data_IF_172250278892
#
_entry.id   IF_172250278892
#
_cell.length_a   1.000
_cell.length_b   1.000
_cell.length_c   1.000
_cell.angle_alpha   90.00
_cell.angle_beta   90.00
_cell.angle_gamma   90.00
#
_symmetry.space_group_name_H-M   'P 1'
#
loop_
_entity.id
_entity.type
_entity.pdbx_description
1 polymer ?
#
# COMPACT_ATOMS: atom_id res chain seq x y z
N UNK A 1 0.95 -7.43 -28.79
CA UNK A 1 0.89 -5.59 -28.75
C UNK A 1 0.23 -4.81 -28.19
N UNK A 2 -0.95 -4.61 -28.41
CA UNK A 2 -1.82 -3.60 -27.56
C UNK A 2 -2.10 -4.53 -26.23
N UNK A 3 -1.63 -4.99 -25.54
CA UNK A 3 -1.43 -5.09 -24.07
C UNK A 3 -0.40 -4.18 -23.48
N UNK A 4 1.24 -4.58 -24.55
CA UNK A 4 2.35 -4.03 -24.10
C UNK A 4 2.25 -2.19 -24.20
N UNK A 5 1.17 -1.98 -25.01
CA UNK A 5 1.22 -0.45 -25.12
C UNK A 5 0.35 -0.07 -23.90
N UNK A 6 -0.21 -0.79 -23.19
CA UNK A 6 -1.21 -0.30 -22.52
C UNK A 6 -0.90 -0.79 -21.07
N UNK A 7 0.53 -1.54 -20.79
CA UNK A 7 0.93 -1.99 -19.45
C UNK A 7 1.88 -0.58 -19.68
N UNK A 8 2.29 0.05 -20.28
CA UNK A 8 3.38 1.35 -20.57
C UNK A 8 2.55 2.73 -20.22
N UNK A 9 1.23 2.41 -20.72
CA UNK A 9 0.80 3.67 -20.82
C UNK A 9 0.08 3.70 -18.90
N UNK A 10 0.01 2.55 -18.39
CA UNK A 10 -0.51 2.28 -17.00
C UNK A 10 0.53 2.72 -16.10
N UNK A 11 2.31 2.16 -16.43
CA UNK A 11 3.14 2.74 -15.94
C UNK A 11 3.20 4.26 -15.41
N UNK A 12 3.33 4.96 -16.38
CA UNK A 12 3.46 6.27 -16.77
C UNK A 12 2.27 6.69 -16.26
N UNK A 13 1.51 6.31 -15.91
CA UNK A 13 -0.23 6.74 -15.03
C UNK A 13 0.60 6.88 -13.62
N UNK A 14 0.61 5.58 -13.26
CA UNK A 14 1.57 5.56 -12.05
C UNK A 14 2.86 6.04 -11.50
N UNK A 15 3.47 6.32 -12.54
CA UNK A 15 4.45 6.95 -12.57
C UNK A 15 4.12 8.66 -12.13
N UNK A 16 2.93 9.08 -13.02
CA UNK A 16 2.95 10.61 -12.76
C UNK A 16 2.17 10.81 -11.30
N UNK A 17 1.30 9.83 -11.00
CA UNK A 17 0.67 9.82 -9.65
C UNK A 17 1.71 9.88 -8.14
N UNK A 18 2.94 9.28 -8.71
CA UNK A 18 4.26 9.26 -7.73
C UNK A 18 5.25 10.52 -7.40
N UNK A 19 5.15 11.63 -9.05
CA UNK A 19 5.77 12.38 -9.15
C UNK A 19 5.28 13.56 -9.00
N UNK A 20 4.47 13.54 -9.88
CA UNK A 20 3.93 15.63 -10.24
C UNK A 20 3.64 15.92 -8.53
N UNK A 21 3.38 15.54 -7.62
CA UNK A 21 3.19 16.15 -6.39
C UNK A 21 4.65 16.74 -5.87
N UNK A 22 5.21 16.19 -5.81
CA UNK A 22 6.65 16.61 -5.59
C UNK A 22 7.04 17.72 -5.77
N UNK A 23 6.83 17.93 -6.99
CA UNK A 23 7.79 19.75 -7.22
C UNK A 23 6.44 21.01 -6.35
N UNK A 24 5.45 20.33 -5.84
CA UNK A 24 4.65 21.38 -4.85
C UNK A 24 5.58 21.21 -3.37
N UNK A 25 5.82 19.83 -2.85
CA UNK A 25 6.63 19.83 -1.65
C UNK A 25 7.75 20.44 -2.02
N UNK A 26 8.76 20.52 -3.06
CA UNK A 26 10.31 20.77 -3.04
C UNK A 26 10.03 22.48 -3.26
N UNK A 27 9.09 23.10 -3.91
CA UNK A 27 9.34 24.60 -4.31
C UNK A 27 9.42 24.96 -3.05
N UNK A 28 8.56 24.73 -1.87
CA UNK A 28 8.17 25.76 -0.64
C UNK A 28 8.99 25.24 0.17
N UNK A 29 10.32 24.24 -0.09
CA UNK A 29 11.39 24.04 1.01
C UNK A 29 10.45 23.43 2.66
N UNK A 30 9.18 22.32 2.12
CA UNK A 30 8.54 22.07 3.23
C UNK A 30 8.89 20.98 3.83
N UNK A 31 9.63 20.37 3.21
CA UNK A 31 10.31 18.72 3.46
C UNK A 31 12.04 19.15 3.90
N UNK A 32 12.21 19.39 5.03
CA UNK A 32 13.35 19.63 5.37
C UNK A 32 14.66 18.69 4.17
N UNK A 33 16.19 19.52 4.64
CA UNK A 33 17.21 18.94 3.63
C UNK A 33 17.53 17.39 3.72
N UNK A 34 16.87 16.44 4.95
CA UNK A 34 17.41 15.40 4.91
C UNK A 34 16.10 14.31 4.28
N UNK A 35 15.25 14.88 3.42
CA UNK A 35 14.23 13.65 3.24
C UNK A 35 14.87 13.68 1.14
N UNK A 36 14.99 12.46 0.49
CA UNK A 36 15.84 12.22 -0.94
C UNK A 36 14.71 12.50 -1.67
N UNK A 37 14.71 12.53 -3.16
CA UNK A 37 13.71 12.02 -3.79
C UNK A 37 12.57 10.81 -3.99
N UNK A 38 13.37 9.83 -3.54
CA UNK A 38 12.82 8.99 -3.40
C UNK A 38 11.75 8.89 -1.90
N UNK A 39 12.05 9.47 -0.97
CA UNK A 39 11.17 9.64 0.11
C UNK A 39 10.38 10.29 -0.23
N UNK A 40 10.48 11.26 -0.88
CA UNK A 40 9.29 12.48 -1.36
C UNK A 40 8.37 11.87 -2.22
N UNK A 41 8.67 11.15 -3.03
CA UNK A 41 7.91 9.86 -4.29
C UNK A 41 6.55 8.71 -3.35
N UNK A 42 7.87 8.48 -2.29
CA UNK A 42 6.71 7.30 -0.85
C UNK A 42 6.11 8.40 -0.29
N UNK A 43 6.26 9.24 0.40
CA UNK A 43 5.22 10.38 0.65
C UNK A 43 3.98 10.47 -0.67
N UNK A 44 4.44 10.90 -1.50
CA UNK A 44 3.27 10.69 -2.77
C UNK A 44 2.57 9.98 -2.70
N UNK A 45 2.72 8.79 -3.05
CA UNK A 45 2.35 7.12 -3.29
C UNK A 45 1.61 7.41 -2.39
N UNK A 46 1.68 7.56 -0.49
CA UNK A 46 1.04 6.88 0.50
C UNK A 46 0.00 8.37 0.75
N UNK A 47 -0.13 9.28 0.31
CA UNK A 47 -0.80 10.50 0.27
C UNK A 47 -1.99 10.21 -0.71
N UNK A 48 -1.26 9.95 -1.87
CA UNK A 48 -2.52 9.40 -3.22
C UNK A 48 -3.67 8.13 -2.44
N UNK A 49 -2.88 6.96 -1.94
CA UNK A 49 -3.76 6.32 -1.58
C UNK A 49 -4.47 6.72 -0.48
N UNK A 50 -4.44 7.69 0.06
CA UNK A 50 -4.87 7.91 1.64
C UNK A 50 -6.18 8.72 0.89
N UNK A 51 -5.68 10.08 0.30
CA UNK A 51 -6.83 10.26 -0.59
C UNK A 51 -7.60 9.87 -1.60
N UNK A 52 -7.75 8.68 -2.00
CA UNK A 52 -8.48 7.71 -2.69
C UNK A 52 -9.09 6.98 -1.35
N UNK A 53 -8.84 6.60 -0.64
CA UNK A 53 -9.23 6.09 0.58
C UNK A 53 -10.22 7.06 1.05
N UNK A 54 -9.88 8.20 1.26
CA UNK A 54 -10.92 9.28 1.88
C UNK A 54 -12.54 9.05 0.60
N UNK A 55 -11.94 9.78 -0.62
CA UNK A 55 -13.23 8.96 -1.38
C UNK A 55 -13.64 8.01 -1.52
N UNK A 56 -13.43 6.74 -1.47
CA UNK A 56 -14.34 5.45 -1.37
C UNK A 56 -14.64 5.66 -0.03
N UNK A 57 -15.26 6.25 0.85
CA UNK A 57 -15.81 6.28 1.91
C UNK A 57 -17.28 7.37 1.83
N UNK A 58 -16.95 8.01 0.76
CA UNK A 58 -18.16 9.28 0.50
C UNK A 58 -19.02 8.56 -0.57
N UNK A 59 -20.27 9.11 -0.11
CA UNK A 59 -21.29 8.35 -0.93
C UNK A 59 -20.97 8.90 -2.32
N UNK A 60 -20.28 8.62 -3.25
CA UNK A 60 -19.94 9.00 -4.54
C UNK A 60 -19.20 7.77 -5.82
N UNK A 61 -20.46 8.19 -6.68
CA UNK A 61 -19.64 6.47 -7.96
C UNK A 61 -18.55 7.07 -8.19
N UNK A 62 -17.69 6.15 -8.87
CA UNK A 62 -16.61 5.77 -8.89
C UNK A 62 -16.47 7.17 -10.22
N UNK A 63 -17.12 7.07 -10.99
CA UNK A 63 -16.75 7.97 -12.74
C UNK A 63 -16.88 9.29 -12.05
N UNK A 64 -17.63 9.54 -10.84
CA UNK A 64 -17.58 11.52 -10.30
C UNK A 64 -16.19 11.37 -9.84
N UNK A 65 -15.94 10.34 -8.74
CA UNK A 65 -14.27 10.41 -8.55
C UNK A 65 -12.94 10.66 -9.49
N UNK A 66 -13.43 10.08 -10.65
CA UNK A 66 -12.49 9.95 -11.64
C UNK A 66 -12.49 11.52 -12.49
N UNK A 67 -13.42 12.13 -12.60
CA UNK A 67 -13.41 13.45 -12.70
C UNK A 67 -13.25 14.67 -12.34
N UNK A 68 -13.13 14.28 -10.51
CA UNK A 68 -12.95 15.23 -9.35
C UNK A 68 -11.17 15.22 -9.75
N UNK A 69 -10.72 13.81 -9.58
CA UNK A 69 -9.22 13.29 -9.48
C UNK A 69 -8.49 13.82 -10.48
N UNK A 70 -9.00 13.91 -11.51
CA UNK A 70 -7.90 14.24 -12.92
C UNK A 70 -8.53 16.20 -13.06
N UNK A 71 -9.05 16.75 -12.53
CA UNK A 71 -9.17 17.83 -12.47
C UNK A 71 -8.11 18.45 -11.03
N UNK A 72 -8.37 17.86 -10.17
CA UNK A 72 -7.02 17.99 -8.83
C UNK A 72 -5.82 17.94 -9.65
N UNK A 73 -5.47 16.75 -9.91
CA UNK A 73 -3.88 16.19 -10.94
C UNK A 73 -3.67 16.84 -11.40
N UNK A 74 -4.51 17.82 -12.52
CA UNK A 74 -4.53 19.18 -13.57
C UNK A 74 -4.20 20.26 -12.96
N UNK A 75 -4.66 20.23 -11.76
CA UNK A 75 -4.25 21.58 -11.08
C UNK A 75 -3.27 21.77 -10.12
N UNK A 76 -2.81 20.42 -9.63
CA UNK A 76 -1.45 20.11 -9.44
C UNK A 76 -0.38 20.35 -9.87
N UNK A 77 -0.44 19.83 -11.81
CA UNK A 77 0.30 19.70 -12.71
C UNK A 77 0.65 21.48 -12.55
N UNK A 78 -0.27 22.23 -12.65
CA UNK A 78 -0.11 23.20 -13.64
C UNK A 78 0.49 24.15 -12.40
N UNK A 79 0.05 23.98 -11.42
CA UNK A 79 0.34 24.85 -9.81
C UNK A 79 2.25 24.10 -9.94
N UNK A 80 2.60 23.59 -10.43
CA UNK A 80 4.22 22.62 -10.06
C UNK A 80 4.99 23.13 -11.45
N UNK A 81 3.83 23.32 -12.52
CA UNK A 81 4.58 23.88 -13.85
C UNK A 81 4.94 25.32 -12.86
N UNK A 82 4.25 26.11 -13.24
CA UNK A 82 4.19 27.83 -12.42
C UNK A 82 5.04 28.19 -11.58
N UNK A 83 5.64 27.23 -10.44
CA UNK A 83 6.16 27.15 -9.49
C UNK A 83 7.87 26.94 -9.82
N UNK A 84 8.14 26.75 -10.72
CA UNK A 84 9.37 26.66 -11.59
C UNK A 84 10.22 25.88 -10.30
N UNK A 85 10.80 24.51 -10.47
CA UNK A 85 11.33 23.75 -9.31
C UNK A 85 12.58 23.89 -10.22
N UNK A 86 13.36 25.30 -9.75
CA UNK A 86 15.06 25.14 -10.37
C UNK A 86 16.18 24.14 -10.27
N UNK A 87 15.72 22.61 -9.71
CA UNK A 87 16.84 21.83 -9.42
C UNK A 87 16.64 20.58 -10.00
N UNK A 88 15.73 20.38 -11.17
CA UNK A 88 16.08 19.33 -12.05
C UNK A 88 16.94 19.04 -12.78
N UNK A 89 18.73 19.61 -11.92
CA UNK A 89 19.54 19.52 -12.80
C UNK A 89 19.70 18.54 -12.69
N UNK A 90 20.03 17.28 -12.00
CA UNK A 90 20.37 16.13 -12.61
C UNK A 90 19.56 15.13 -13.08
N UNK A 91 18.84 14.79 -13.79
CA UNK A 91 18.09 14.13 -14.83
C UNK A 91 18.80 12.95 -15.38
N UNK A 92 19.93 13.20 -15.61
CA UNK A 92 20.98 12.14 -16.86
C UNK A 92 21.29 11.14 -15.62
N UNK A 93 21.64 11.32 -14.50
CA UNK A 93 22.27 10.31 -13.52
C UNK A 93 21.27 9.01 -12.57
N UNK A 94 19.82 9.74 -13.10
CA UNK A 94 18.62 8.61 -12.61
C UNK A 94 17.92 8.25 -14.12
N UNK A 95 17.99 8.11 -14.99
CA UNK A 95 17.57 7.21 -16.13
C UNK A 95 18.00 5.73 -16.19
N UNK A 96 19.05 5.89 -15.80
CA UNK A 96 19.27 4.20 -15.79
C UNK A 96 18.56 3.19 -14.69
N UNK A 97 18.65 3.64 -12.97
CA UNK A 97 17.68 3.28 -12.53
C UNK A 97 16.22 3.33 -12.52
N UNK A 98 15.25 4.48 -13.15
CA UNK A 98 14.11 4.28 -13.67
C UNK A 98 13.97 3.23 -14.79
N UNK A 99 15.10 3.08 -15.61
CA UNK A 99 15.04 1.96 -16.82
C UNK A 99 15.18 0.36 -16.06
N UNK A 100 15.69 0.48 -15.39
CA UNK A 100 15.80 -1.04 -15.05
C UNK A 100 14.48 -1.05 -13.81
N UNK A 101 13.98 -0.04 -13.19
CA UNK A 101 13.05 -0.51 -12.51
C UNK A 101 11.61 -0.50 -13.57
N UNK A 102 11.52 0.45 -14.35
CA UNK A 102 10.32 0.14 -15.39
C UNK A 102 10.32 -1.39 -15.99
N UNK A 103 11.84 -1.17 -16.48
CA UNK A 103 12.01 -3.22 -17.44
C UNK A 103 11.59 -4.32 -16.06
N UNK A 104 11.39 -4.62 -14.67
CA UNK A 104 11.21 -4.95 -13.83
C UNK A 104 9.93 -5.12 -13.85
N UNK A 105 9.27 -3.76 -13.15
CA UNK A 105 7.90 -3.73 -13.60
C UNK A 105 6.96 -4.32 -14.84
N UNK A 106 7.61 -4.08 -15.92
CA UNK A 106 7.25 -4.39 -17.24
C UNK A 106 7.15 -6.21 -17.81
N UNK A 107 8.11 -6.62 -17.16
CA UNK A 107 8.08 -8.07 -17.49
C UNK A 107 7.39 -8.75 -16.51
N UNK A 108 7.12 -8.27 -15.03
CA UNK A 108 5.93 -8.79 -13.79
C UNK A 108 4.81 -8.32 -14.62
N UNK A 109 4.42 -7.20 -14.81
CA UNK A 109 2.81 -6.56 -15.84
C UNK A 109 2.57 -7.61 -16.94
N UNK A 110 3.76 -8.00 -17.84
CA UNK A 110 3.28 -9.10 -18.88
C UNK A 110 2.69 -10.49 -18.57
N UNK A 111 3.91 -10.88 -17.79
CA UNK A 111 3.13 -11.94 -17.01
C UNK A 111 1.15 -11.91 -16.15
N UNK A 112 1.23 -11.04 -15.87
CA UNK A 112 -0.12 -10.47 -15.08
C UNK A 112 -1.43 -10.42 -16.29
N UNK A 113 -0.92 -9.61 -16.83
CA UNK A 113 -1.95 -9.35 -18.41
C UNK A 113 -2.20 -10.71 -18.85
N UNK A 114 -1.42 -11.42 -18.86
CA UNK A 114 -1.57 -12.74 -19.69
C UNK A 114 -2.25 -13.89 -18.89
N UNK A 115 -1.88 -13.97 -17.68
CA UNK A 115 -2.73 -14.82 -16.82
C UNK A 115 -4.27 -14.37 -16.32
N UNK A 116 -5.17 -14.00 -16.67
CA UNK A 116 -6.36 -13.98 -16.14
C UNK A 116 -7.11 -14.62 -15.20
N UNK A 117 -6.47 -15.54 -14.49
CA UNK A 117 -6.76 -16.59 -13.28
C UNK A 117 -6.73 -15.45 -12.01
N UNK A 118 -7.27 -15.08 -11.04
CA UNK A 118 -7.68 -14.90 -10.03
C UNK A 118 -7.70 -15.63 -8.79
N UNK A 119 -6.87 -15.06 -7.89
CA UNK A 119 -7.15 -15.88 -6.48
C UNK A 119 -8.07 -16.13 -6.05
N UNK A 120 -8.20 -17.70 -5.05
CA UNK A 120 -9.62 -17.22 -4.60
C UNK A 120 -10.18 -16.18 -3.66
N UNK A 121 -9.30 -16.14 -3.04
CA UNK A 121 -10.10 -14.84 -2.55
C UNK A 121 -10.39 -13.88 -2.74
N UNK A 122 -9.85 -13.48 -3.98
CA UNK A 122 -9.53 -12.10 -5.03
C UNK A 122 -10.80 -12.39 -5.88
N UNK A 123 -11.15 -13.85 -6.19
CA UNK A 123 -12.37 -13.82 -7.03
C UNK A 123 -13.56 -13.59 -6.33
N UNK A 124 -13.50 -14.38 -4.86
CA UNK A 124 -15.17 -14.28 -4.26
C UNK A 124 -15.47 -12.71 -3.90
N UNK A 125 -14.51 -12.10 -3.38
CA UNK A 125 -14.57 -11.46 -2.52
C UNK A 125 -13.89 -9.61 -2.70
N UNK A 126 -12.78 -9.63 -3.18
CA UNK A 126 -11.98 -8.55 -4.04
C UNK A 126 -12.58 -7.92 -5.37
N UNK A 127 -12.93 -8.94 -6.18
CA UNK A 127 -13.04 -8.65 -7.50
C UNK A 127 -14.54 -8.15 -7.70
N UNK A 128 -15.54 -9.20 -6.57
CA UNK A 128 -16.79 -8.92 -7.06
C UNK A 128 -17.17 -7.36 -6.53
N UNK A 129 -16.17 -7.08 -5.35
CA UNK A 129 -16.68 -5.50 -5.05
C UNK A 129 -15.68 -4.30 -5.76
N UNK A 130 -14.57 -4.77 -6.36
CA UNK A 130 -14.14 -3.40 -6.96
C UNK A 130 -14.92 -3.61 -8.39
N UNK A 131 -15.45 -4.92 -9.38
CA UNK A 131 -16.80 -5.05 -10.51
C UNK A 131 -17.97 -3.63 -9.90
N UNK A 132 -18.42 -4.08 -8.56
CA UNK A 132 -19.26 -3.33 -8.13
C UNK A 132 -19.30 -1.65 -8.18
N UNK A 133 -17.64 -1.45 -7.37
CA UNK A 133 -17.15 0.22 -7.62
C UNK A 133 -17.62 0.32 -9.53
N UNK A 134 -16.80 -0.53 -10.07
CA UNK A 134 -17.15 -0.09 -11.90
C UNK A 134 -18.06 -0.01 -12.20
N UNK A 135 -19.37 -0.71 -11.35
CA UNK A 135 -20.64 -0.48 -12.25
C UNK A 135 -21.00 1.04 -11.40
N UNK A 136 -20.92 1.68 -10.60
CA UNK A 136 -21.19 3.23 -10.28
C UNK A 136 -21.83 2.76 -9.14
N UNK A 137 -21.77 1.74 -8.31
CA UNK A 137 -22.16 1.52 -6.98
C UNK A 137 -21.16 2.21 -6.08
N UNK A 138 -21.51 2.61 -4.69
CA UNK A 138 -20.40 3.58 -3.85
C UNK A 138 -20.42 2.66 -2.33
N UNK A 139 -19.56 2.82 -1.49
CA UNK A 139 -19.44 2.48 -0.40
C UNK A 139 -20.50 1.94 0.72
N UNK A 140 -21.50 2.98 0.96
CA UNK A 140 -23.28 2.18 1.58
C UNK A 140 -23.59 1.78 0.84
N UNK A 141 -23.76 1.48 -0.66
CA UNK A 141 -24.11 0.50 -1.50
C UNK A 141 -23.70 -1.44 -1.01
N UNK A 142 -22.47 -1.56 -0.16
CA UNK A 142 -21.57 -2.75 0.13
C UNK A 142 -22.43 -3.11 1.06
N UNK A 143 -23.31 -2.86 2.05
CA UNK A 143 -24.49 -3.25 2.47
C UNK A 143 -25.27 -4.42 1.80
N UNK A 144 -25.29 -4.24 0.59
CA UNK A 144 -26.03 -5.79 -0.19
C UNK A 144 -25.29 -6.65 -0.43
N UNK A 145 -24.69 -6.76 0.36
CA UNK A 145 -23.26 -8.02 -0.62
C UNK A 145 -23.30 -8.76 0.89
N UNK A 146 -23.28 -10.48 0.58
CA UNK A 146 -23.18 -11.21 1.68
C UNK A 146 -22.11 -11.01 2.51
N UNK A 147 -20.79 -10.84 1.82
CA UNK A 147 -19.55 -10.80 2.49
C UNK A 147 -18.85 -9.38 2.96
N UNK A 148 -19.70 -8.57 3.59
CA UNK A 148 -19.24 -7.08 3.57
C UNK A 148 -18.00 -7.17 4.76
N UNK A 149 -17.50 -8.38 5.24
CA UNK A 149 -17.11 -8.61 5.91
C UNK A 149 -15.45 -8.00 5.68
N UNK A 150 -14.59 -8.26 4.55
CA UNK A 150 -13.54 -7.82 3.75
C UNK A 150 -13.72 -6.24 3.86
N UNK A 151 -12.81 -5.60 4.10
CA UNK A 151 -12.36 -4.24 3.81
C UNK A 151 -12.13 -3.83 2.62
N UNK A 152 -12.84 -3.00 1.84
CA UNK A 152 -12.96 -2.07 0.52
C UNK A 152 -11.71 -1.47 -0.45
N UNK A 153 -10.91 -1.08 0.60
CA UNK A 153 -9.98 -0.42 0.01
C UNK A 153 -9.00 -0.98 -0.78
N UNK A 154 -8.57 -1.82 -0.99
CA UNK A 154 -7.80 -2.44 -1.75
C UNK A 154 -9.11 -3.16 -3.01
N UNK A 155 -10.20 -3.43 -2.98
CA UNK A 155 -11.11 -3.46 -4.54
C UNK A 155 -11.72 -2.00 -4.93
N UNK A 156 -11.21 -0.99 -4.50
CA UNK A 156 -11.79 0.64 -4.57
C UNK A 156 -10.48 0.68 -5.42
N UNK A 157 -9.40 0.56 -4.61
CA UNK A 157 -8.20 1.08 -5.52
C UNK A 157 -8.00 0.20 -7.04
N UNK A 158 -8.09 -1.25 -6.86
CA UNK A 158 -8.69 -2.31 -8.62
C UNK A 158 -9.41 -1.43 -8.98
N UNK A 159 -11.05 -0.89 -8.71
CA UNK A 159 -11.92 -0.57 -9.42
C UNK A 159 -11.06 0.94 -9.79
N UNK A 160 -10.40 1.63 -8.79
CA UNK A 160 -10.19 3.02 -9.72
C UNK A 160 -8.96 2.64 -10.79
N UNK A 161 -8.16 2.43 -10.81
CA UNK A 161 -7.27 2.30 -11.53
C UNK A 161 -7.73 1.03 -12.87
N UNK A 162 -8.98 0.47 -12.91
CA UNK A 162 -9.18 -0.45 -13.87
C UNK A 162 -10.31 0.60 -14.81
N UNK A 163 -10.98 1.49 -13.80
CA UNK A 163 -11.58 2.76 -15.12
C UNK A 163 -10.83 3.81 -15.19
N UNK A 164 -9.30 3.73 -15.20
CA UNK A 164 -8.39 4.87 -15.82
C UNK A 164 -8.93 4.41 -17.41
N UNK A 165 -8.97 3.33 -18.13
CA UNK A 165 -8.29 2.81 -18.66
C UNK A 165 -9.92 2.83 -19.69
N UNK A 166 -10.10 3.50 -21.08
CA UNK A 166 -11.75 3.21 -22.09
C UNK A 166 -12.10 1.60 -22.30
N UNK A 167 -11.37 0.89 -22.42
CA UNK A 167 -11.32 -0.54 -22.84
C UNK A 167 -11.60 -1.32 -21.56
N UNK A 168 -11.53 -1.13 -20.05
CA UNK A 168 -12.05 -1.78 -19.12
C UNK A 168 -10.95 -2.70 -19.15
N UNK A 169 -10.05 -3.10 -19.02
CA UNK A 169 -9.48 -4.06 -18.84
C UNK A 169 -9.16 -4.45 -17.59
N UNK A 170 -9.69 -5.40 -16.59
CA UNK A 170 -9.61 -5.55 -15.60
C UNK A 170 -8.33 -5.83 -14.94
N UNK A 171 -7.16 -6.55 -15.28
CA UNK A 171 -5.69 -6.40 -15.38
C UNK A 171 -5.09 -5.07 -15.25
N UNK A 172 -5.73 -4.08 -15.22
CA UNK A 172 -5.12 -2.97 -15.45
C UNK A 172 -4.89 -2.52 -13.85
N UNK A 173 -6.12 -2.61 -13.14
CA UNK A 173 -6.11 -2.64 -11.42
C UNK A 173 -5.39 -3.09 -11.07
N UNK A 174 -4.56 -5.03 -11.12
CA UNK A 174 -3.80 -5.10 -10.61
C UNK A 174 -2.50 -4.63 -11.14
N UNK A 175 -2.05 -4.09 -12.29
CA UNK A 175 -1.16 -3.42 -12.42
C UNK A 175 -0.36 -2.48 -11.73
N UNK A 176 -1.25 -1.56 -11.10
CA UNK A 176 -1.06 -1.03 -9.76
C UNK A 176 -0.64 -1.58 -8.67
N UNK A 177 -1.07 -2.84 -7.99
CA UNK A 177 -0.29 -3.90 -7.49
C UNK A 177 1.02 -4.00 -7.65
N UNK A 178 1.23 -4.81 -8.55
CA UNK A 178 2.58 -4.58 -9.17
C UNK A 178 3.28 -3.47 -8.76
N UNK A 179 2.73 -2.42 -9.56
CA UNK A 179 3.62 -1.21 -9.38
C UNK A 179 3.83 -0.54 -7.58
N UNK A 180 3.25 -0.77 -6.92
CA UNK A 180 3.54 -0.57 -5.49
C UNK A 180 4.64 -1.30 -5.01
N UNK A 181 4.50 -2.89 -5.61
CA UNK A 181 4.96 -3.72 -4.86
C UNK A 181 6.53 -3.86 -5.27
N UNK A 182 6.74 -3.46 -6.58
CA UNK A 182 8.05 -3.10 -7.27
C UNK A 182 8.80 -1.83 -6.60
N UNK A 183 7.67 -0.80 -6.08
CA UNK A 183 8.22 -0.16 -6.03
C UNK A 183 8.78 0.16 -4.43
N UNK A 184 8.12 -0.43 -3.47
CA UNK A 184 8.23 -0.51 -2.19
C UNK A 184 9.77 -1.36 -1.97
N UNK A 185 10.09 -2.52 -2.84
CA UNK A 185 11.38 -3.21 -2.78
C UNK A 185 12.73 -1.90 -3.68
N UNK A 186 12.03 -1.69 -4.42
CA UNK A 186 12.88 -0.35 -5.13
C UNK A 186 13.80 0.43 -4.36
N UNK A 187 12.35 1.40 -3.59
CA UNK A 187 12.82 2.03 -2.59
C UNK A 187 13.24 1.39 -1.29
N UNK A 188 13.21 0.78 -0.95
CA UNK A 188 14.31 -0.21 0.47
C UNK A 188 15.60 -0.45 -0.07
N UNK A 189 15.74 -1.02 -1.35
CA UNK A 189 17.15 -1.18 -1.87
C UNK A 189 18.04 0.18 -2.37
N UNK A 190 17.49 0.87 -2.49
CA UNK A 190 18.24 1.86 -3.03
C UNK A 190 18.20 3.21 -2.11
N UNK A 191 19.12 4.24 -1.24
CA UNK A 191 19.34 5.06 -0.97
C UNK A 191 18.77 6.36 -1.44
N UNK A 192 19.52 6.53 -2.34
CA UNK A 192 18.69 8.27 -3.83
C UNK A 192 18.15 7.13 -4.61
N UNK A 193 18.15 8.24 -6.23
CA UNK A 193 17.96 7.84 -7.53
C UNK A 193 19.28 7.22 -8.33
N UNK A 194 20.73 7.69 -7.73
CA UNK A 194 21.57 7.69 -7.55
C UNK A 194 21.91 6.20 -8.60
N UNK A 195 22.79 6.30 -9.52
CA UNK A 195 23.14 4.41 -9.90
C UNK A 195 24.29 4.24 -8.97
N UNK A 196 23.53 3.08 -8.53
CA UNK A 196 24.46 1.84 -7.58
C UNK A 196 23.80 0.48 -7.85
N UNK A 197 25.43 0.23 -8.58
CA UNK A 197 25.15 -1.64 -9.13
C UNK A 197 25.08 -2.72 -7.88
N UNK A 198 25.14 -2.25 -6.45
CA UNK A 198 24.90 -3.53 -5.67
C UNK A 198 23.68 -3.23 -5.43
N UNK A 199 22.82 -1.93 -5.44
CA UNK A 199 21.80 -1.57 -5.20
C UNK A 199 20.86 -2.16 -6.18
N UNK A 200 21.28 -1.98 -7.07
CA UNK A 200 20.57 -2.91 -8.53
C UNK A 200 20.47 -4.60 -8.33
N UNK A 201 21.69 -5.15 -8.02
CA UNK A 201 21.86 -6.43 -8.09
C UNK A 201 20.84 -6.93 -6.36
N UNK A 202 21.14 -6.18 -5.91
CA UNK A 202 19.74 -6.41 -4.43
C UNK A 202 18.63 -6.40 -4.83
N UNK A 203 18.37 -5.51 -5.48
CA UNK A 203 17.05 -5.56 -6.27
C UNK A 203 16.09 -6.28 -7.30
N UNK A 204 16.72 -6.60 -7.83
CA UNK A 204 16.36 -7.72 -8.96
C UNK A 204 16.83 -9.24 -8.63
N UNK A 205 17.65 -9.29 -7.48
CA UNK A 205 17.60 -10.89 -6.97
C UNK A 205 16.39 -10.60 -5.94
N UNK A 206 15.73 -9.75 -5.14
CA UNK A 206 14.74 -9.90 -4.19
C UNK A 206 13.61 -9.38 -5.19
N UNK A 207 13.59 -9.23 -6.34
CA UNK A 207 12.30 -9.49 -7.24
C UNK A 207 12.20 -11.01 -7.63
N UNK A 208 13.49 -11.54 -8.13
CA UNK A 208 13.56 -12.76 -8.26
C UNK A 208 12.79 -13.38 -7.54
N UNK A 209 13.21 -13.25 -6.43
CA UNK A 209 12.79 -13.93 -5.24
C UNK A 209 11.15 -13.77 -4.66
N UNK A 210 11.03 -12.63 -5.13
CA UNK A 210 9.66 -12.10 -4.37
C UNK A 210 8.58 -12.60 -5.64
N UNK A 211 9.08 -12.86 -6.64
CA UNK A 211 8.04 -12.96 -7.89
C UNK A 211 7.17 -14.52 -7.64
N UNK A 212 6.17 -14.89 -7.86
CA UNK A 212 5.61 -15.48 -7.96
C UNK A 212 4.19 -15.13 -8.76
N UNK A 213 3.52 -15.43 -9.91
CA UNK A 213 2.12 -14.82 -10.20
C UNK A 213 1.17 -14.65 -8.90
N UNK A 214 1.21 -15.73 -8.04
CA UNK A 214 -0.41 -16.08 -7.59
C UNK A 214 0.41 -14.80 -6.70
N UNK A 215 1.00 -14.43 -6.17
CA UNK A 215 0.99 -12.97 -5.44
C UNK A 215 0.40 -11.65 -6.05
N UNK A 216 0.09 -11.58 -7.47
CA UNK A 216 -0.86 -10.48 -8.15
C UNK A 216 -2.12 -11.58 -9.04
N UNK A 217 -2.64 -12.29 -8.29
CA UNK A 217 -3.76 -13.14 -8.49
C UNK A 217 -4.63 -11.88 -7.95
N UNK A 218 -4.70 -10.44 -7.49
CA UNK A 218 -5.52 -9.82 -6.98
C UNK A 218 -5.87 -10.16 -5.45
N UNK A 219 -4.97 -10.53 -5.02
CA UNK A 219 -5.25 -11.04 -2.90
C UNK A 219 -4.99 -9.58 -2.88
N UNK A 220 -4.55 -9.01 -1.37
CA UNK A 220 -4.32 -7.84 -1.12
C UNK A 220 -3.42 -7.81 0.09
N UNK A 221 -2.84 -9.35 -0.18
CA UNK A 221 -1.85 -9.42 1.22
C UNK A 221 -0.29 -8.28 0.07
N UNK A 222 -0.57 -8.21 -0.88
CA UNK A 222 0.79 -7.80 -1.65
C UNK A 222 0.46 -6.22 -1.54
N UNK A 223 -0.35 -5.37 -0.89
CA UNK A 223 -0.68 -4.01 -0.72
C UNK A 223 -0.26 -3.90 1.19
N UNK A 224 -0.78 -4.87 1.71
CA UNK A 224 0.19 -5.20 2.84
C UNK A 224 1.66 -4.80 3.22
N UNK A 225 1.78 -6.18 2.43
CA UNK A 225 3.45 -6.40 2.57
C UNK A 225 4.13 -5.17 1.83
N UNK A 226 4.06 -4.14 0.67
CA UNK A 226 4.26 -3.08 0.32
C UNK A 226 4.24 -2.23 1.29
N UNK A 227 3.19 -2.17 1.80
CA UNK A 227 3.16 -0.34 3.20
C UNK A 227 3.52 -0.97 3.99
N UNK A 228 4.17 -2.57 4.24
CA UNK A 228 5.02 -2.85 5.96
C UNK A 228 6.53 -2.46 5.01
N UNK A 229 6.99 -2.74 3.77
CA UNK A 229 8.63 -2.73 3.36
C UNK A 229 8.70 -1.67 3.49
N UNK A 230 7.23 -0.36 3.19
CA UNK A 230 8.38 0.93 2.99
C UNK A 230 8.69 1.40 4.43
N UNK A 231 7.26 1.12 5.49
CA UNK A 231 7.66 1.29 6.62
C UNK A 231 8.98 1.15 7.33
N UNK A 232 9.12 -0.26 7.00
CA UNK A 232 10.45 -0.90 7.94
C UNK A 232 11.98 0.35 7.19
N UNK A 233 11.95 0.59 5.94
CA UNK A 233 13.04 1.94 6.09
C UNK A 233 12.03 3.10 6.60
N UNK A 234 10.85 3.46 6.82
CA UNK A 234 10.60 5.19 8.00
C UNK A 234 11.51 4.91 8.67
N UNK A 235 11.27 3.75 9.68
CA UNK A 235 11.49 3.01 10.71
C UNK A 235 12.89 3.14 10.77
N UNK A 236 13.61 2.76 9.72
CA UNK A 236 15.16 2.71 9.95
C UNK A 236 15.73 4.46 9.94
N UNK A 237 15.07 5.43 9.23
CA UNK A 237 15.15 6.39 9.01
C UNK A 237 14.91 7.51 10.49
N UNK A 238 13.87 6.89 10.75
CA UNK A 238 13.41 7.66 11.88
C UNK A 238 14.46 7.10 13.18
N UNK A 239 14.76 6.01 13.21
CA UNK A 239 16.15 5.88 13.95
C UNK A 239 17.69 6.81 14.15
N UNK A 240 17.41 7.05 12.56
CA UNK A 240 18.87 8.09 11.98
C UNK A 240 18.32 9.64 12.57
N UNK A 241 17.85 10.18 11.64
CA UNK A 241 17.34 11.23 11.67
C UNK A 241 16.47 12.20 12.53
N UNK A 242 15.17 11.40 12.76
CA UNK A 242 14.33 11.86 13.71
C UNK A 242 13.27 12.93 12.82
N UNK A 243 13.15 12.50 11.96
CA UNK A 243 12.37 13.31 11.13
C UNK A 243 10.42 13.07 11.19
N UNK A 244 10.04 14.12 11.71
CA UNK A 244 8.31 14.26 11.63
C UNK A 244 7.28 13.19 10.76
N UNK A 245 7.94 14.11 9.70
CA UNK A 245 7.28 13.58 8.37
C UNK A 245 6.95 11.67 8.30
N UNK A 246 8.46 11.33 8.65
CA UNK A 246 8.32 9.88 8.96
C UNK A 246 7.28 8.98 9.28
N UNK A 247 7.00 9.86 10.94
CA UNK A 247 5.83 9.46 11.70
C UNK A 247 4.63 9.64 11.45
N UNK A 248 4.47 10.90 10.29
CA UNK A 248 3.15 11.20 9.91
C UNK A 248 2.78 10.39 8.89
N UNK A 249 3.97 9.62 8.32
CA UNK A 249 3.47 9.06 6.82
C UNK A 249 3.59 7.42 7.43
N UNK A 250 3.94 7.09 8.32
CA UNK A 250 3.61 6.06 9.12
C UNK A 250 2.76 5.36 9.71
N UNK A 251 1.77 6.49 10.30
CA UNK A 251 0.54 6.93 10.87
C UNK A 251 -0.52 6.27 9.14
N UNK A 252 -0.23 7.02 8.64
CA UNK A 252 -1.16 6.89 7.31
C UNK A 252 -0.88 6.14 6.63
N UNK A 253 0.24 5.29 6.74
CA UNK A 253 0.05 3.96 6.56
C UNK A 253 -0.30 2.79 7.42
N UNK A 254 -0.35 3.08 8.42
CA UNK A 254 -1.23 2.45 9.51
C UNK A 254 -2.63 2.43 9.37
N UNK A 255 -3.25 3.88 9.02
CA UNK A 255 -4.66 3.80 8.39
C UNK A 255 -4.58 3.02 7.34
N UNK A 256 -4.07 3.16 5.80
CA UNK A 256 -4.53 2.56 4.90
C UNK A 256 -4.31 0.84 4.76
N UNK A 257 -3.54 0.10 6.46
CA UNK A 257 -3.51 -1.31 6.58
C UNK A 257 -4.56 -1.37 7.07
N UNK A 258 -5.39 -0.79 8.17
CA UNK A 258 -6.55 -1.26 8.92
C UNK A 258 -7.60 -1.39 7.54
N UNK A 259 -7.93 -0.75 6.44
CA UNK A 259 -8.94 -0.07 5.54
C UNK A 259 -8.52 -1.45 4.32
N UNK A 260 -7.56 -2.37 4.36
CA UNK A 260 -7.39 -3.06 3.40
C UNK A 260 -7.51 -4.31 4.10
N UNK A 261 -7.52 -4.76 5.05
CA UNK A 261 -7.27 -6.45 5.46
C UNK A 261 -8.36 -6.14 6.85
N UNK A 262 -8.79 -7.18 7.34
CA UNK A 262 -9.24 -7.02 8.86
C UNK A 262 -8.27 -7.38 9.77
N UNK A 263 -7.01 -8.09 9.40
CA UNK A 263 -6.18 -8.70 10.01
C UNK A 263 -5.43 -7.69 10.04
N UNK A 264 -5.30 -6.57 9.06
CA UNK A 264 -4.19 -5.35 8.99
C UNK A 264 -4.35 -4.83 10.71
N UNK A 265 -4.91 -4.36 10.74
CA UNK A 265 -5.21 -4.49 12.74
C UNK A 265 -3.98 -4.30 13.81
N UNK A 266 -3.43 -6.04 13.36
CA UNK A 266 -2.44 -6.69 13.64
C UNK A 266 -1.54 -6.43 13.36
N UNK A 267 -1.11 -5.76 12.44
CA UNK A 267 -0.11 -5.37 11.76
C UNK A 267 0.39 -3.55 12.09
N UNK A 268 -0.87 -2.93 11.83
CA UNK A 268 -0.87 -1.55 12.50
C UNK A 268 -0.80 -1.51 13.93
N UNK A 269 -1.04 -2.43 14.62
CA UNK A 269 -0.58 -2.56 16.19
C UNK A 269 0.65 -2.98 16.28
N UNK A 270 1.47 -3.42 15.52
CA UNK A 270 3.01 -4.24 15.76
C UNK A 270 3.88 -2.75 15.33
N UNK A 271 3.02 -2.28 13.96
CA UNK A 271 3.78 -0.98 13.51
C UNK A 271 3.98 0.63 15.18
N UNK A 272 2.78 0.56 15.42
CA UNK A 272 2.52 1.38 16.64
C UNK A 272 3.61 1.13 17.52
N UNK A 273 3.74 -0.02 18.05
CA UNK A 273 4.82 -0.43 18.99
C UNK A 273 5.97 -0.21 18.71
N UNK A 274 6.40 -0.56 17.72
CA UNK A 274 7.30 -0.63 17.11
C UNK A 274 8.03 1.19 17.59
N UNK A 275 7.00 2.06 17.10
CA UNK A 275 7.34 3.53 16.98
C UNK A 275 7.16 3.89 18.78
N UNK A 276 6.48 3.32 19.57
CA UNK A 276 6.55 3.65 20.82
C UNK A 276 7.81 2.97 21.41
N UNK A 277 8.39 1.85 21.03
CA UNK A 277 9.75 1.49 21.63
C UNK A 277 10.66 2.19 21.21
N UNK A 278 11.06 2.84 20.03
CA UNK A 278 11.84 4.16 19.90
C UNK A 278 12.11 5.16 20.78
N UNK A 279 13.58 5.09 21.17
CA UNK A 279 13.95 6.11 22.11
C UNK A 279 14.41 7.23 22.00
N UNK A 280 14.35 8.04 20.56
CA UNK A 280 14.66 9.34 19.88
C UNK A 280 13.11 9.89 19.69
N UNK A 281 11.83 8.69 19.56
CA UNK A 281 10.78 9.58 20.04
C UNK A 281 10.25 10.33 20.89
N UNK A 282 9.99 11.41 21.43
CA UNK A 282 9.92 12.05 22.39
C UNK A 282 8.83 11.81 23.02
N UNK A 283 8.59 11.58 24.43
CA UNK A 283 7.72 11.08 25.47
C UNK A 283 5.79 11.73 24.62
N UNK A 284 6.11 13.05 24.78
CA UNK A 284 5.00 13.72 23.72
C UNK A 284 4.47 13.12 22.30
N UNK A 285 5.33 12.89 21.65
CA UNK A 285 5.22 12.20 20.31
C UNK A 285 4.56 10.77 20.52
N UNK A 286 4.51 10.11 21.28
CA UNK A 286 4.61 8.56 21.55
C UNK A 286 3.07 9.19 21.73
N UNK A 287 2.63 9.99 22.86
CA UNK A 287 1.27 10.15 23.08
C UNK A 287 0.33 10.44 21.42
N UNK A 288 0.84 11.53 21.45
CA UNK A 288 0.03 11.71 19.84
C UNK A 288 0.24 10.37 18.90
N UNK A 289 1.14 9.68 18.66
CA UNK A 289 0.75 8.65 17.90
C UNK A 289 -0.33 7.49 18.47
N UNK A 290 -0.22 7.53 19.62
CA UNK A 290 -1.44 6.50 20.23
C UNK A 290 -2.48 7.13 20.04
N UNK A 291 -2.98 8.20 19.97
CA UNK A 291 -3.80 9.12 20.27
C UNK A 291 -4.58 8.97 18.56
N UNK A 292 -3.36 9.39 17.76
CA UNK A 292 -3.94 9.35 16.26
C UNK A 292 -4.41 7.89 15.81
N UNK A 293 -3.58 6.98 16.39
CA UNK A 293 -3.79 5.69 15.88
C UNK A 293 -5.41 4.94 17.00
N UNK A 294 -5.70 5.52 18.07
CA UNK A 294 -6.72 5.27 18.55
C UNK A 294 -8.09 5.99 17.94
N UNK A 295 -7.83 7.05 17.10
CA UNK A 295 -8.97 8.03 16.25
C UNK A 295 -8.91 7.50 14.91
N UNK A 296 -7.96 6.84 14.37
CA UNK A 296 -8.04 6.14 13.61
C UNK A 296 -8.84 5.00 13.64
N UNK A 297 -8.49 4.16 14.46
CA UNK A 297 -9.28 2.86 14.51
C UNK A 297 -10.83 3.52 15.02
N UNK A 298 -11.42 4.41 15.60
CA UNK A 298 -12.46 5.17 16.10
C UNK A 298 -13.31 5.38 15.00
N UNK A 299 -12.55 6.57 14.22
CA UNK A 299 -13.32 6.48 12.63
C UNK A 299 -13.87 5.24 11.60
N UNK A 300 -12.88 4.39 11.76
CA UNK A 300 -12.90 3.42 10.67
C UNK A 300 -14.50 2.55 11.26
N UNK A 301 -14.42 2.57 12.58
CA UNK A 301 -15.69 2.08 13.50
C UNK A 301 -16.64 2.51 12.93
N UNK A 302 -17.03 3.98 13.54
CA UNK A 302 -17.93 5.15 13.34
C UNK A 302 -18.38 5.21 11.55
N UNK A 303 -17.59 4.77 10.44
CA UNK A 303 -17.54 5.22 9.41
C UNK A 303 -18.89 3.43 8.75
N UNK A 304 -18.28 2.84 9.57
CA UNK A 304 -18.78 1.38 9.08
C UNK A 304 -20.49 1.30 9.30
N UNK A 305 -20.35 1.74 10.92
CA UNK A 305 -21.97 1.55 11.83
C UNK A 305 -22.58 2.88 10.93
N UNK A 306 -21.96 4.10 10.48
CA UNK A 306 -22.85 4.81 9.70
C UNK A 306 -23.34 4.44 8.46
N UNK A 307 -22.73 3.71 7.85
CA UNK A 307 -23.08 3.06 6.66
C UNK A 307 -23.56 1.63 6.69
N UNK A 308 -23.86 1.06 7.74
CA UNK A 308 -24.93 -0.02 7.66
C UNK A 308 -24.33 -1.35 6.94
N UNK A 309 -22.72 -1.14 6.64
CA UNK A 309 -21.74 -1.96 6.88
C UNK A 309 -21.22 -2.54 8.23
N UNK A 310 -21.68 -2.99 9.07
CA UNK A 310 -21.70 -3.75 10.25
C UNK A 310 -20.80 -4.59 9.76
N UNK A 311 -19.56 -4.70 10.26
CA UNK A 311 -18.79 -5.91 10.79
C UNK A 311 -18.18 -6.46 11.58
N UNK A 312 -19.38 -6.34 12.35
CA UNK A 312 -19.39 -7.27 13.84
C UNK A 312 -20.29 -7.55 14.06
N UNK A 313 -21.45 -7.96 14.10
CA UNK A 313 -22.69 -8.33 14.21
C UNK A 313 -23.20 -9.50 13.50
N UNK A 314 -22.68 -10.16 12.84
CA UNK A 314 -23.38 -11.58 12.19
C UNK A 314 -22.14 -12.68 13.30
N UNK A 315 -23.23 -12.86 13.87
CA UNK A 315 -22.82 -14.13 15.26
C UNK A 315 -22.52 -15.34 14.51
N UNK A 316 -21.09 -15.53 14.54
CA UNK A 316 -20.36 -16.79 13.91
C UNK A 316 -19.37 -16.85 13.04
N UNK A 317 -19.01 -15.41 12.79
CA UNK A 317 -18.25 -15.43 12.23
C UNK A 317 -16.30 -15.31 13.05
N UNK A 318 -15.41 -15.85 12.27
CA UNK A 318 -13.95 -16.13 13.14
C UNK A 318 -13.70 -14.61 13.47
N UNK A 319 -13.77 -13.46 13.04
CA UNK A 319 -13.93 -12.60 13.02
C UNK A 319 -14.04 -11.04 14.37
N UNK A 320 -15.48 -11.98 14.49
CA UNK A 320 -16.83 -10.90 15.27
C UNK A 320 -15.37 -10.74 17.02
N UNK A 321 -16.02 -10.02 17.63
CA UNK A 321 -15.31 -9.33 19.32
C UNK A 321 -16.02 -10.38 19.91
N UNK A 322 -17.40 -10.99 19.99
CA UNK A 322 -17.96 -12.24 20.70
C UNK A 322 -17.47 -13.31 20.20
N UNK A 323 -16.96 -13.72 19.02
CA UNK A 323 -15.96 -14.48 18.87
C UNK A 323 -14.69 -14.34 19.28
N UNK A 324 -14.13 -13.62 20.04
CA UNK A 324 -12.65 -13.52 20.68
C UNK A 324 -13.08 -13.32 21.73
N UNK A 325 -14.28 -12.72 22.54
CA UNK A 325 -14.57 -13.32 23.81
C UNK A 325 -14.72 -14.35 24.54
N UNK A 326 -15.80 -15.33 23.16
CA UNK A 326 -16.02 -16.50 23.66
C UNK A 326 -14.80 -17.42 23.70
N UNK A 327 -13.82 -17.00 22.90
CA UNK A 327 -12.65 -18.17 22.75
C UNK A 327 -12.77 -18.95 23.83
N UNK A 328 -12.37 -20.09 24.29
CA UNK A 328 -12.01 -21.04 24.82
C UNK A 328 -10.17 -20.71 25.27
N UNK A 329 -9.86 -20.19 26.01
CA UNK A 329 -8.74 -20.59 25.87
C UNK A 329 -7.68 -21.89 26.21
N UNK A 330 -8.35 -22.83 26.68
CA UNK A 330 -8.25 -24.32 26.06
C UNK A 330 -7.95 -24.51 24.39
N UNK A 331 -8.51 -23.78 24.04
CA UNK A 331 -8.70 -24.15 22.04
C UNK A 331 -7.24 -23.43 21.86
N UNK A 332 -7.46 -22.07 22.26
CA UNK A 332 -6.23 -21.05 22.06
C UNK A 332 -4.86 -22.10 21.95
N UNK A 333 -4.77 -22.79 23.26
CA UNK A 333 -3.27 -23.65 23.74
C UNK A 333 -3.09 -24.44 23.02
N UNK A 334 -4.22 -25.46 22.58
CA UNK A 334 -4.29 -26.61 21.40
C UNK A 334 -3.86 -25.82 20.12
N UNK A 335 -4.27 -25.11 19.57
CA UNK A 335 -3.75 -24.82 18.48
C UNK A 335 -2.50 -24.10 18.32
N UNK A 336 -2.23 -23.59 19.20
CA UNK A 336 -0.50 -23.24 19.25
C UNK A 336 0.27 -24.24 19.25
N UNK A 337 -0.25 -25.27 20.13
CA UNK A 337 0.67 -26.71 20.11
C UNK A 337 1.04 -27.31 18.55
N UNK A 338 -0.07 -26.91 17.84
CA UNK A 338 0.49 -26.59 16.01
C UNK A 338 0.54 -26.29 15.58
N UNK A 339 0.42 -25.29 15.89
CA UNK A 339 0.94 -23.40 15.07
C UNK A 339 2.44 -23.42 15.13
N UNK A 340 2.99 -23.01 16.32
CA UNK A 340 4.51 -23.20 17.15
C UNK A 340 5.70 -24.08 16.13
N UNK A 341 5.09 -25.26 16.32
CA UNK A 341 6.49 -26.10 16.05
C UNK A 341 6.26 -26.04 13.77
N UNK A 342 4.49 -25.54 13.38
CA UNK A 342 4.59 -25.62 11.99
C UNK A 342 5.50 -23.76 11.59
N UNK A 343 5.11 -23.27 12.89
CA UNK A 343 5.95 -22.02 12.55
C UNK A 343 7.85 -22.31 12.49
N UNK A 344 8.51 -23.00 13.56
CA UNK A 344 9.31 -23.59 13.42
C UNK A 344 10.29 -23.68 12.03
N UNK A 345 9.36 -24.75 12.16
CA UNK A 345 9.72 -25.95 10.68
C UNK A 345 9.56 -24.77 9.00
N UNK A 346 8.32 -23.92 9.25
CA UNK A 346 8.41 -23.18 8.20
C UNK A 346 9.91 -21.91 7.96
N UNK A 347 10.04 -21.31 9.19
CA UNK A 347 11.55 -20.67 9.52
C UNK A 347 12.41 -21.41 9.25
N UNK A 348 12.87 -22.23 9.57
CA UNK A 348 14.46 -23.28 9.51
C UNK A 348 14.38 -23.65 7.91
N UNK A 349 13.59 -23.94 7.36
CA UNK A 349 13.00 -24.24 5.91
C UNK A 349 13.27 -23.28 4.98
N UNK A 350 13.25 -21.85 5.32
CA UNK A 350 12.81 -20.34 4.81
C UNK A 350 14.38 -20.00 5.09
N UNK A 351 15.42 -20.21 4.35
CA UNK A 351 16.66 -19.76 4.80
C UNK A 351 16.84 -18.44 3.98
N UNK A 352 16.14 -18.02 3.07
CA UNK A 352 16.37 -16.45 2.57
C UNK A 352 15.17 -15.90 3.72
N UNK A 353 14.28 -15.95 4.94
CA UNK A 353 13.63 -15.38 6.22
C UNK A 353 14.42 -15.21 6.96
N UNK A 354 15.66 -16.33 7.35
CA UNK A 354 16.33 -16.29 8.02
C UNK A 354 17.31 -15.39 7.74
N UNK A 355 18.05 -14.94 6.37
CA UNK A 355 18.45 -14.12 5.81
C UNK A 355 18.24 -12.64 6.03
N UNK A 356 17.36 -12.84 5.59
CA UNK A 356 15.87 -11.48 5.81
C UNK A 356 16.14 -10.94 7.18
N UNK A 357 16.11 -11.74 8.37
CA UNK A 357 15.63 -11.11 9.54
C UNK A 357 17.51 -11.27 9.68
N UNK A 358 18.64 -11.57 9.55
CA UNK A 358 19.40 -11.14 9.99
C UNK A 358 20.09 -9.74 8.77
N UNK A 359 19.99 -9.48 7.91
CA UNK A 359 19.84 -8.20 6.89
C UNK A 359 19.49 -6.90 7.86
N UNK A 360 18.28 -6.87 8.38
CA UNK A 360 17.43 -5.96 9.45
C UNK A 360 18.03 -6.33 10.92
N UNK A 361 19.28 -6.77 10.98
CA UNK A 361 19.66 -6.66 12.60
C UNK A 361 21.07 -5.98 12.39
N UNK A 362 21.45 -5.90 11.32
CA UNK A 362 23.05 -5.24 10.80
C UNK A 362 22.84 -3.95 10.13
#
# INVERSE_FOLDING_TARGET
MIESFQIIIAFFCFAILTVVPLNIFNSKRIFYTDCNTLDLACFNLIANCTVLLFFSILPITLNDYNSIFYIILITIFFYSYILKSKNINNFKDYYLQLIIFFLIYFIISIDVASKLNLGWDAKYFYYIKALFFVEGQNFYDLNKFEDIYHPHLGSFLWAFYWELFPNRLEYIGRLFYVFIATFSIFYVCHKDLKYSLMSNIIFISLMLLFFKYERFSGLQEILIFSFLVITSKFYSKILNINNKYFIIFSILICNLILWLKVEGIIYAIIMIMLLNLNNKIFFKEKIYINLSFLFIVFLKYLIYEISNNVMLEKTGHPYSINYFLDLNYQFIIYKLKFIIPYLAYYIINNIFFILGILILLI
#
